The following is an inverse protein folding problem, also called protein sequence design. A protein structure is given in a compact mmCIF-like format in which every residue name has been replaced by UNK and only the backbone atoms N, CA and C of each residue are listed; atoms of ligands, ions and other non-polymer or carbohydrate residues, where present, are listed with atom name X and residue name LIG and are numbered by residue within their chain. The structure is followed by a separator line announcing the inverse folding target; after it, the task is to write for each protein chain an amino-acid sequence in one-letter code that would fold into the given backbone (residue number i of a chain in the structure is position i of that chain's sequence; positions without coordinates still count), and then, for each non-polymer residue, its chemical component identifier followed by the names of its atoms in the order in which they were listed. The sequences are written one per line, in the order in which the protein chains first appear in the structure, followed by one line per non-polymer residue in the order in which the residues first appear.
data_IF_027340205189
#
_entry.id   IF_027340205189
#
_cell.length_a   1.000
_cell.length_b   1.000
_cell.length_c   1.000
_cell.angle_alpha   90.00
_cell.angle_beta   90.00
_cell.angle_gamma   90.00
#
_symmetry.space_group_name_H-M   'P 1'
#
loop_
_entity.id
_entity.type
_entity.pdbx_description
1 polymer ?
#
# COMPACT_ATOMS: atom_id res chain seq x y z
N UNK A 1 12.92 42.34 -0.45
CA UNK A 1 12.00 41.61 0.31
C UNK A 1 11.27 40.85 -1.08
N UNK A 2 11.68 40.51 -2.20
CA UNK A 2 10.84 39.99 -3.45
C UNK A 2 11.62 38.78 -3.67
N UNK A 3 13.03 38.32 -3.18
CA UNK A 3 13.51 37.29 -3.19
C UNK A 3 12.93 35.55 -2.11
N UNK A 4 12.14 36.44 -0.89
CA UNK A 4 11.51 35.52 0.04
C UNK A 4 10.38 34.94 -0.31
N UNK A 5 9.57 35.76 -1.46
CA UNK A 5 8.41 35.23 -1.50
C UNK A 5 8.28 34.27 -2.70
N UNK A 6 9.23 34.68 -3.75
CA UNK A 6 9.97 33.75 -4.75
C UNK A 6 10.00 32.22 -4.38
N UNK A 7 10.52 31.98 -3.33
CA UNK A 7 11.24 30.35 -2.64
C UNK A 7 9.76 30.19 -1.85
N UNK A 8 9.05 30.99 -1.30
CA UNK A 8 7.66 30.37 -0.43
C UNK A 8 6.92 29.32 -1.49
N UNK A 9 7.12 29.99 -2.61
CA UNK A 9 5.68 29.63 -3.73
C UNK A 9 6.76 28.52 -4.38
N UNK A 10 7.55 27.99 -4.65
CA UNK A 10 8.88 26.97 -5.22
C UNK A 10 8.40 25.50 -4.19
N UNK A 11 8.74 26.09 -2.68
CA UNK A 11 8.58 25.05 -1.44
C UNK A 11 7.02 24.39 -1.66
N UNK A 12 5.58 25.46 -2.28
CA UNK A 12 4.24 24.79 -2.05
C UNK A 12 3.98 24.13 -3.13
N UNK A 13 4.45 24.64 -3.96
CA UNK A 13 4.55 23.76 -5.96
C UNK A 13 4.87 22.49 -5.30
N UNK A 14 6.08 21.80 -4.81
CA UNK A 14 6.77 20.58 -4.64
C UNK A 14 5.89 19.49 -3.92
N UNK A 15 5.47 19.90 -2.50
CA UNK A 15 4.54 19.44 -1.93
C UNK A 15 2.61 19.33 -2.92
N UNK A 16 2.33 19.77 -3.53
CA UNK A 16 1.23 19.69 -4.38
C UNK A 16 1.53 18.94 -5.55
N UNK A 17 2.43 18.83 -6.21
CA UNK A 17 2.76 17.90 -7.06
C UNK A 17 2.89 16.29 -6.57
N UNK A 18 3.94 15.82 -5.05
CA UNK A 18 3.77 14.74 -4.83
C UNK A 18 2.86 14.20 -4.19
N UNK A 19 1.94 14.93 -3.34
CA UNK A 19 0.62 14.14 -3.23
C UNK A 19 -0.32 14.16 -4.70
N UNK A 20 -0.70 14.66 -5.78
CA UNK A 20 -1.24 14.08 -7.32
C UNK A 20 -0.27 13.15 -7.49
N UNK A 21 0.65 12.91 -7.26
CA UNK A 21 1.53 11.47 -8.03
C UNK A 21 1.18 9.94 -7.44
N UNK A 22 1.16 10.47 -5.74
CA UNK A 22 0.27 9.31 -4.52
C UNK A 22 -0.65 9.00 -5.41
N UNK A 23 -1.59 10.05 -5.12
CA UNK A 23 -3.47 9.65 -5.46
C UNK A 23 -3.56 8.70 -6.76
N UNK A 24 -2.33 9.51 -8.21
CA UNK A 24 -2.53 8.81 -8.86
C UNK A 24 -2.07 7.62 -9.20
N UNK A 25 -1.20 7.27 -8.22
CA UNK A 25 -0.34 5.97 -8.43
C UNK A 25 -1.43 5.23 -7.19
N UNK A 26 -1.98 5.50 -6.34
CA UNK A 26 -3.15 4.56 -6.00
C UNK A 26 -4.45 3.71 -6.97
N UNK A 27 -5.05 4.90 -7.54
CA UNK A 27 -5.67 4.86 -8.49
C UNK A 27 -5.61 3.70 -10.18
N UNK A 28 -3.92 3.98 -10.13
CA UNK A 28 -3.88 3.23 -11.47
C UNK A 28 -3.49 1.43 -10.65
N UNK A 29 -3.22 1.66 -8.95
CA UNK A 29 -2.62 0.28 -8.62
C UNK A 29 -4.11 -0.61 -8.43
N UNK A 30 -5.25 0.03 -7.93
CA UNK A 30 -6.42 -0.37 -7.81
C UNK A 30 -7.40 -1.02 -9.21
N UNK A 31 -6.63 -0.36 -10.40
CA UNK A 31 -7.01 -0.53 -11.87
C UNK A 31 -6.82 -1.80 -11.88
N UNK A 32 -4.91 -1.41 -12.04
CA UNK A 32 -4.42 -2.93 -12.18
C UNK A 32 -4.32 -3.98 -11.32
N UNK A 33 -5.19 -4.38 -10.19
CA UNK A 33 -5.58 -5.26 -9.50
C UNK A 33 -6.23 -6.20 -10.19
N UNK A 34 -7.17 -5.58 -11.09
CA UNK A 34 -8.66 -6.54 -11.74
C UNK A 34 -8.42 -6.61 -13.58
N UNK A 35 -7.44 -5.49 -13.63
CA UNK A 35 -6.68 -5.98 -15.29
C UNK A 35 -5.48 -6.30 -15.68
N UNK A 36 -5.57 -7.17 -16.02
CA UNK A 36 -3.69 -7.65 -16.39
C UNK A 36 -3.37 -6.66 -17.23
N UNK A 37 -3.88 -6.26 -18.28
CA UNK A 37 -2.95 -5.43 -19.34
C UNK A 37 -2.88 -3.96 -18.42
N UNK A 38 -3.14 -3.41 -17.22
CA UNK A 38 -3.04 -2.18 -16.79
C UNK A 38 -2.13 -2.53 -15.22
N UNK A 39 -2.77 -4.29 -14.74
CA UNK A 39 -0.84 -4.48 -14.36
C UNK A 39 0.40 -4.41 -15.07
N UNK A 40 0.73 -4.72 -16.44
CA UNK A 40 1.71 -4.78 -17.15
C UNK A 40 1.88 -3.01 -17.22
N UNK A 41 1.20 -2.38 -17.73
CA UNK A 41 1.60 -1.26 -18.23
C UNK A 41 1.66 -0.11 -16.84
N UNK A 42 1.42 -0.87 -15.55
CA UNK A 42 1.76 -0.46 -14.36
C UNK A 42 3.33 -1.04 -13.89
N UNK A 43 3.46 -2.58 -14.43
CA UNK A 43 4.89 -2.38 -14.27
C UNK A 43 5.80 -2.01 -15.47
N UNK A 44 5.77 -1.81 -16.48
CA UNK A 44 6.86 -1.11 -17.16
C UNK A 44 7.04 0.14 -16.79
N UNK A 45 6.08 1.03 -16.42
CA UNK A 45 6.11 2.26 -15.75
C UNK A 45 7.18 1.85 -14.36
N UNK A 46 7.16 1.31 -14.03
CA UNK A 46 8.25 1.10 -12.65
C UNK A 46 9.23 0.51 -12.88
N UNK A 47 9.90 -0.07 -14.10
CA UNK A 47 10.51 -0.44 -14.94
C UNK A 47 11.47 0.18 -15.97
N UNK A 48 10.60 1.60 -16.25
CA UNK A 48 12.04 2.96 -16.51
C UNK A 48 12.17 3.46 -15.74
N UNK A 49 11.93 3.52 -14.39
CA UNK A 49 12.30 4.35 -13.23
C UNK A 49 13.52 3.68 -12.46
N UNK A 50 14.86 4.55 -12.81
CA UNK A 50 15.25 4.10 -12.14
C UNK A 50 15.60 4.72 -10.70
N UNK A 51 16.58 4.09 -9.91
CA UNK A 51 16.53 4.40 -8.68
C UNK A 51 15.31 4.91 -7.62
N UNK A 52 14.40 4.44 -7.67
CA UNK A 52 13.18 4.52 -6.59
C UNK A 52 13.77 4.62 -5.31
N UNK A 53 13.98 5.65 -4.64
CA UNK A 53 14.13 5.54 -3.37
C UNK A 53 13.42 6.15 -2.28
N UNK A 54 12.27 6.42 -2.67
CA UNK A 54 10.89 6.97 -1.75
C UNK A 54 9.98 5.79 -1.44
N UNK A 55 9.90 5.68 -0.17
CA UNK A 55 9.64 4.03 0.49
C UNK A 55 8.15 3.77 -0.07
N UNK A 56 6.92 4.28 -0.49
CA UNK A 56 5.66 4.04 -0.62
C UNK A 56 6.03 3.79 -2.09
N UNK A 57 6.37 4.16 -2.61
CA UNK A 57 6.93 4.22 -4.74
C UNK A 57 7.44 3.05 -4.66
N UNK A 58 7.91 2.66 -3.60
CA UNK A 58 8.95 1.20 -3.42
C UNK A 58 7.66 0.19 -3.24
N UNK A 59 7.31 0.44 -2.21
CA UNK A 59 6.05 -0.63 -1.81
C UNK A 59 4.95 -0.75 -2.81
N UNK A 60 4.40 0.08 -4.07
CA UNK A 60 3.79 0.21 -4.92
C UNK A 60 4.86 -0.65 -6.25
N UNK A 61 6.06 -0.43 -6.14
CA UNK A 61 6.99 -1.01 -7.13
C UNK A 61 6.79 -2.42 -6.68
N UNK A 62 6.92 -2.99 -5.63
CA UNK A 62 6.52 -4.62 -4.93
C UNK A 62 5.24 -4.96 -5.51
N UNK A 63 4.48 -4.06 -4.85
CA UNK A 63 3.09 -4.61 -5.07
C UNK A 63 2.76 -5.07 -6.74
N UNK A 64 3.25 -4.16 -7.60
CA UNK A 64 2.66 -4.43 -8.84
C UNK A 64 3.62 -5.61 -9.36
N UNK A 65 4.69 -5.76 -9.19
CA UNK A 65 5.78 -7.17 -9.29
C UNK A 65 4.32 -8.28 -8.74
N UNK A 66 3.74 -8.15 -7.52
CA UNK A 66 3.11 -9.05 -7.12
C UNK A 66 1.66 -9.35 -7.87
N UNK A 67 1.39 -8.56 -8.76
CA UNK A 67 0.03 -7.98 -9.65
C UNK A 67 1.02 -9.35 -10.81
N UNK A 68 2.00 -9.31 -11.54
CA UNK A 68 2.45 -9.65 -12.51
C UNK A 68 2.42 -11.75 -12.11
N UNK A 69 2.93 -11.78 -10.76
CA UNK A 69 2.74 -12.83 -10.11
C UNK A 69 1.40 -13.30 -10.28
N UNK A 70 0.61 -12.72 -9.75
CA UNK A 70 -1.05 -13.35 -10.12
C UNK A 70 -1.56 -13.20 -11.44
N UNK A 71 -1.03 -12.73 -12.26
CA UNK A 71 -1.24 -13.36 -14.01
C UNK A 71 -0.41 -14.15 -14.40
N UNK A 72 0.81 -14.88 -13.78
CA UNK A 72 1.54 -15.92 -14.37
C UNK A 72 0.96 -17.04 -14.28
N UNK A 73 1.36 -18.31 -15.04
CA UNK A 73 0.97 -19.40 -15.35
C UNK A 73 1.63 -20.49 -14.51
N UNK A 74 3.09 -20.33 -14.36
CA UNK A 74 4.16 -20.69 -14.70
C UNK A 74 4.32 -20.90 -12.68
N UNK A 75 4.49 -21.97 -12.30
CA UNK A 75 4.50 -21.62 -10.57
C UNK A 75 5.56 -21.55 -10.52
N UNK A 76 7.03 -21.70 -10.85
CA UNK A 76 8.62 -21.28 -10.76
C UNK A 76 8.51 -19.59 -11.01
N UNK A 77 8.00 -19.54 -12.09
CA UNK A 77 7.72 -17.28 -11.93
C UNK A 77 7.37 -16.54 -11.31
N UNK A 78 5.89 -17.61 -11.03
CA UNK A 78 5.13 -16.49 -9.90
C UNK A 78 5.75 -16.92 -8.21
N UNK A 79 6.67 -18.04 -7.93
CA UNK A 79 7.24 -17.76 -6.80
C UNK A 79 8.58 -16.13 -6.73
N UNK A 80 9.08 -16.63 -7.83
CA UNK A 80 10.04 -15.54 -8.32
C UNK A 80 9.55 -14.25 -8.31
N UNK A 81 8.84 -14.26 -8.77
CA UNK A 81 7.95 -12.87 -8.52
C UNK A 81 7.22 -12.45 -7.41
N UNK A 82 7.04 -13.45 -6.40
CA UNK A 82 6.06 -13.20 -5.50
C UNK A 82 7.38 -12.46 -4.35
N UNK A 83 8.25 -13.58 -4.10
CA UNK A 83 10.11 -13.20 -3.34
C UNK A 83 10.63 -11.93 -3.83
N UNK A 84 10.55 -11.22 -4.97
CA UNK A 84 10.96 -10.12 -5.28
C UNK A 84 9.59 -9.09 -5.16
N UNK A 85 8.44 -9.23 -4.66
CA UNK A 85 7.62 -8.42 -4.44
C UNK A 85 8.18 -8.29 -2.98
N UNK A 86 7.57 -9.17 -1.99
CA UNK A 86 8.38 -8.84 -0.80
C UNK A 86 9.74 -8.29 -0.21
N UNK A 87 10.53 -9.09 -1.02
CA UNK A 87 11.89 -8.02 -0.87
C UNK A 87 11.81 -6.81 -0.96
N UNK A 88 11.33 -6.07 -1.85
CA UNK A 88 11.11 -4.41 -2.09
C UNK A 88 10.15 -4.02 -1.57
N UNK A 89 9.40 -4.23 -1.15
CA UNK A 89 8.15 -4.26 0.19
C UNK A 89 9.36 -4.08 1.61
N UNK A 90 9.55 -5.06 1.60
CA UNK A 90 10.21 -5.08 3.06
C UNK A 90 11.64 -4.17 2.96
N UNK A 91 12.13 -4.10 2.17
CA UNK A 91 13.22 -2.65 1.77
C UNK A 91 12.29 -1.25 2.51
N UNK A 92 11.21 -1.04 1.67
CA UNK A 92 10.43 -0.05 1.56
C UNK A 92 10.04 0.10 3.16
N UNK A 93 9.96 -1.04 4.28
CA UNK A 93 9.00 -0.74 5.39
C UNK A 93 10.31 -0.49 6.81
N UNK A 94 11.30 -1.25 5.92
CA UNK A 94 12.76 -0.58 6.79
C UNK A 94 13.37 0.43 7.04
N UNK A 95 12.75 1.57 6.04
CA UNK A 95 12.92 2.83 5.13
C UNK A 95 11.71 3.81 6.39
N UNK A 96 10.30 3.00 6.27
CA UNK A 96 9.27 3.58 6.64
C UNK A 96 8.17 2.81 7.38
N UNK A 97 9.08 2.34 8.66
CA UNK A 97 8.44 1.23 9.49
C UNK A 97 6.68 1.21 9.85
N UNK A 98 6.68 2.48 10.07
CA UNK A 98 5.20 2.97 10.53
C UNK A 98 4.28 3.23 9.59
N UNK A 99 4.38 3.23 8.39
CA UNK A 99 3.96 3.89 6.97
C UNK A 99 2.59 2.72 7.05
N UNK A 100 1.75 2.72 7.31
CA UNK A 100 0.16 2.22 7.49
C UNK A 100 0.10 1.45 6.19
N UNK A 101 0.59 2.20 4.66
CA UNK A 101 -0.01 1.99 3.58
C UNK A 101 0.83 0.58 3.10
N UNK A 102 2.37 1.19 3.21
CA UNK A 102 3.37 0.08 2.81
C UNK A 102 2.93 -1.35 3.84
N UNK A 103 2.38 -1.00 5.23
CA UNK A 103 2.14 -1.78 5.82
C UNK A 103 0.81 -3.02 4.97
N UNK A 104 -0.15 -2.42 5.18
CA UNK A 104 -1.70 -2.63 3.86
C UNK A 104 -1.43 -3.54 3.15
N UNK A 105 -0.42 -2.84 1.97
CA UNK A 105 0.21 -3.14 0.73
C UNK A 105 1.03 -5.09 1.30
N UNK A 106 1.90 -5.00 2.36
CA UNK A 106 2.57 -6.35 2.08
C UNK A 106 1.63 -7.32 2.92
N UNK A 107 0.67 -7.22 3.67
CA UNK A 107 -0.70 -7.83 4.10
C UNK A 107 -1.26 -7.91 3.33
N UNK A 108 -1.72 -7.04 2.04
CA UNK A 108 -2.42 -7.51 0.68
C UNK A 108 -2.18 -8.30 -0.15
N UNK A 109 -0.93 -8.92 0.08
CA UNK A 109 0.03 -10.01 -0.99
C UNK A 109 -0.35 -11.34 0.11
N UNK A 110 0.56 -11.13 1.49
CA UNK A 110 0.87 -12.23 2.33
C UNK A 110 -0.87 -12.87 2.40
N UNK A 111 -1.72 -11.91 2.86
CA UNK A 111 -3.25 -13.16 3.01
C UNK A 111 -3.18 -13.82 1.94
N UNK A 112 -3.12 -13.46 0.78
CA UNK A 112 -3.25 -14.10 -0.33
C UNK A 112 -2.24 -15.48 -0.91
N UNK A 113 -1.17 -15.73 0.17
CA UNK A 113 0.05 -16.78 -0.65
C UNK A 113 -0.62 -18.01 0.21
N UNK A 114 -0.33 -19.11 -0.12
CA UNK A 114 -0.24 -20.28 0.62
C UNK A 114 0.78 -20.40 1.93
N UNK A 115 -0.02 -20.54 2.71
CA UNK A 115 0.70 -20.86 3.97
C UNK A 115 2.23 -21.80 4.14
N UNK A 116 1.90 -22.85 3.38
CA UNK A 116 2.77 -23.88 3.32
C UNK A 116 3.89 -23.53 2.53
N UNK A 117 3.83 -22.58 1.70
CA UNK A 117 5.54 -22.14 0.87
C UNK A 117 5.79 -20.77 1.42
N UNK A 118 5.10 -19.90 2.46
CA UNK A 118 5.77 -18.23 2.56
C UNK A 118 4.85 -18.41 3.87
N UNK A 119 5.88 -17.75 4.74
CA UNK A 119 5.97 -17.21 6.29
C UNK A 119 4.84 -16.31 6.55
N UNK A 120 3.60 -16.25 7.12
CA UNK A 120 3.03 -15.38 7.28
C UNK A 120 3.10 -14.55 8.76
N UNK A 121 4.36 -14.79 8.87
CA UNK A 121 4.66 -13.64 10.19
C UNK A 121 4.69 -12.37 10.10
N UNK A 122 4.38 -11.54 9.24
CA UNK A 122 4.17 -10.47 9.22
C UNK A 122 2.96 -9.70 9.31
N UNK A 123 1.58 -10.87 9.03
CA UNK A 123 0.52 -10.18 8.81
C UNK A 123 0.05 -9.63 10.12
N UNK A 124 -0.14 -10.36 11.69
CA UNK A 124 -0.36 -9.78 12.50
C UNK A 124 0.13 -8.07 13.08
N UNK A 125 1.71 -8.51 12.90
CA UNK A 125 2.61 -6.76 12.88
C UNK A 125 2.09 -5.69 11.64
N UNK A 126 1.47 -6.14 10.58
CA UNK A 126 0.99 -5.05 9.94
C UNK A 126 -0.29 -4.52 10.04
N UNK A 127 -1.13 -5.97 10.23
CA UNK A 127 -2.78 -5.05 10.59
C UNK A 127 -2.22 -4.93 11.73
N UNK A 128 -1.37 -4.49 13.13
CA UNK A 128 -1.26 -4.11 14.12
C UNK A 128 -1.25 -2.39 13.63
N UNK A 129 -0.14 -2.09 12.81
CA UNK A 129 -0.19 -0.50 12.52
C UNK A 129 -1.10 -0.42 11.65
N UNK A 130 -1.66 -0.65 10.76
CA UNK A 130 -2.70 -0.59 10.29
C UNK A 130 -3.73 -0.25 10.66
N UNK A 131 -4.64 -0.72 11.80
CA UNK A 131 -5.65 -0.72 12.84
C UNK A 131 -5.00 0.32 13.45
N UNK A 132 -4.13 0.68 14.02
CA UNK A 132 -3.79 1.65 14.92
C UNK A 132 -3.80 3.19 14.38
N UNK A 133 -3.32 3.40 13.22
CA UNK A 133 -3.39 4.14 12.08
C UNK A 133 -4.72 4.73 12.24
N UNK A 134 -5.96 3.99 11.43
CA UNK A 134 -6.80 3.79 10.97
C UNK A 134 -7.69 4.85 12.77
N UNK A 135 -7.91 3.62 13.96
CA UNK A 135 -8.59 4.02 14.63
C UNK A 135 -7.85 5.48 15.76
N UNK A 136 -6.29 6.05 15.24
CA UNK A 136 -6.10 7.42 15.82
C UNK A 136 -6.43 8.14 14.79
N UNK A 137 -6.91 8.30 14.31
CA UNK A 137 -6.50 9.51 12.81
C UNK A 137 -8.53 9.78 13.13
N UNK A 138 -8.32 10.65 13.05
CA UNK A 138 -9.79 12.19 12.98
C UNK A 138 -10.48 11.23 11.94
N UNK A 139 -10.49 11.77 10.64
CA UNK A 139 -11.25 11.38 9.54
C UNK A 139 -10.67 10.42 8.27
N UNK A 140 -11.29 9.69 7.57
CA UNK A 140 -10.39 9.47 6.67
C UNK A 140 -11.10 10.05 5.34
N UNK A 141 -10.05 9.70 4.69
CA UNK A 141 -10.71 9.75 2.68
C UNK A 141 -10.92 8.42 2.23
N UNK A 142 -11.50 8.48 1.44
CA UNK A 142 -11.93 7.45 0.63
C UNK A 142 -11.06 6.32 0.35
N UNK A 143 -9.90 5.92 0.23
CA UNK A 143 -8.99 4.98 0.44
C UNK A 143 -8.83 4.47 1.78
N UNK A 144 -9.08 5.19 3.02
CA UNK A 144 -8.71 4.68 4.03
C UNK A 144 -9.96 4.42 4.32
N UNK A 145 -11.09 4.40 4.10
CA UNK A 145 -12.47 3.87 4.16
C UNK A 145 -12.68 2.32 3.74
N UNK A 146 -11.90 2.51 2.16
CA UNK A 146 -11.76 1.34 1.41
C UNK A 146 -11.01 0.11 2.09
N UNK A 147 -9.66 0.67 2.95
CA UNK A 147 -9.00 -0.27 3.60
C UNK A 147 -9.42 -0.61 5.00
N UNK A 148 -10.30 0.37 5.85
CA UNK A 148 -11.21 -0.05 6.86
C UNK A 148 -12.09 -1.35 6.79
N UNK A 149 -12.74 -0.97 5.48
CA UNK A 149 -13.88 -1.79 5.31
C UNK A 149 -13.28 -3.26 4.76
N UNK A 150 -12.41 -3.30 4.25
CA UNK A 150 -11.71 -4.48 3.78
C UNK A 150 -10.79 -5.41 4.86
N UNK A 151 -10.23 -4.78 5.90
CA UNK A 151 -9.96 -5.11 7.04
C UNK A 151 -10.98 -5.89 7.81
N UNK A 152 -12.24 -5.21 7.95
CA UNK A 152 -13.16 -5.44 8.74
C UNK A 152 -13.91 -6.79 8.09
N UNK A 153 -14.44 -7.19 6.90
CA UNK A 153 -14.45 -8.37 5.83
C UNK A 153 -13.34 -9.73 6.42
N UNK A 154 -12.36 -9.13 6.51
CA UNK A 154 -11.37 -10.17 6.94
C UNK A 154 -11.15 -11.45 8.00
N UNK A 155 -11.06 -12.09 7.86
CA UNK A 155 -10.78 -13.22 9.39
C UNK A 155 -9.58 -13.13 9.84
N UNK A 156 -8.42 -11.96 9.66
CA UNK A 156 -7.21 -11.66 10.33
C UNK A 156 -7.19 -10.47 11.45
N UNK A 157 -8.20 -9.81 11.57
CA UNK A 157 -8.97 -8.49 13.21
C UNK A 157 -8.84 -9.87 14.20
N UNK A 158 -7.95 -9.81 15.31
CA UNK A 158 -8.46 -9.79 16.83
C UNK A 158 -10.40 -9.37 17.22
N UNK A 159 -10.29 -9.75 17.88
CA UNK A 159 -11.74 -9.80 18.36
C UNK A 159 -11.62 -7.92 19.01
N UNK A 160 -10.61 -7.58 19.74
CA UNK A 160 -10.32 -6.53 20.22
C UNK A 160 -9.97 -4.71 18.94
N UNK A 161 -9.43 -5.29 17.78
CA UNK A 161 -9.17 -4.87 16.86
C UNK A 161 -10.26 -4.74 15.67
N UNK A 162 -11.15 -5.41 16.24
CA UNK A 162 -12.38 -5.48 14.99
C UNK A 162 -13.48 -4.61 15.70
N UNK A 163 -13.86 -4.69 17.03
CA UNK A 163 -14.70 -3.73 17.85
C UNK A 163 -14.18 -2.43 18.10
N UNK A 164 -12.88 -1.68 17.93
CA UNK A 164 -12.37 -0.69 17.93
C UNK A 164 -12.42 -0.29 16.15
N UNK A 165 -11.88 -0.76 15.22
CA UNK A 165 -12.20 -0.37 14.09
C UNK A 165 -13.64 -0.33 13.64
N UNK A 166 -14.41 -1.21 14.06
CA UNK A 166 -16.04 -1.15 13.55
C UNK A 166 -16.72 -0.07 14.05
N UNK A 167 -16.38 0.12 15.78
CA UNK A 167 -16.74 1.13 16.37
C UNK A 167 -16.06 2.19 15.48
N UNK A 168 -14.96 2.90 15.48
CA UNK A 168 -14.84 4.37 14.32
C UNK A 168 -15.18 4.08 13.00
N UNK A 169 -15.28 2.94 12.12
CA UNK A 169 -15.91 3.22 11.03
C UNK A 169 -17.39 3.32 10.91
N UNK A 170 -18.32 2.98 11.79
CA UNK A 170 -19.69 3.67 11.95
C UNK A 170 -19.94 5.24 12.65
N UNK A 171 -18.35 5.37 13.15
CA UNK A 171 -18.74 7.17 13.69
C UNK A 171 -18.61 7.62 11.98
N UNK A 172 -17.49 7.24 11.77
CA UNK A 172 -17.12 8.44 10.32
C UNK A 172 -18.30 8.17 8.94
N UNK A 173 -18.95 7.18 8.89
CA UNK A 173 -19.86 6.74 7.96
C UNK A 173 -21.48 7.11 8.63
N UNK A 174 -21.37 7.62 9.49
CA UNK A 174 -22.74 8.31 9.62
C UNK A 174 -22.11 9.69 10.36
N UNK A 175 -21.30 10.47 9.80
CA UNK A 175 -21.22 11.81 10.23
C UNK A 175 -20.80 12.53 8.97
#
# INVERSE_FOLDING_TARGET
MKSVFVLYILLSANIIWANNDVETLRKNFVIATQDEKKAKELYQYFSTKENISEPLQMAYKGATIALIAKYSNNPYTKLKYVNSALDLIDKAINKSPENFEIRYLRFSIERNLPSIIFSTNNIEKDIEVVCSYLTLKQDWDSFETAIAKDLLSSKYLSKNQYNQLNKKFNTISNA
#
